data_IF_058020315022
#
_entry.id   IF_058020315022
#
_cell.length_a   1.000
_cell.length_b   1.000
_cell.length_c   1.000
_cell.angle_alpha   90.00
_cell.angle_beta   90.00
_cell.angle_gamma   90.00
#
_symmetry.space_group_name_H-M   'P 1'
#
loop_
_entity.id
_entity.type
_entity.pdbx_description
1 polymer ?
#
# COMPACT_ATOMS: atom_id res chain seq x y z
N UNK A 1 -13.69 -4.56 -9.69
CA UNK A 1 -12.38 -3.65 -10.31
C UNK A 1 -12.01 -4.88 -11.41
N UNK A 2 -11.00 -4.07 -11.90
CA UNK A 2 -10.04 -4.87 -12.80
C UNK A 2 -8.66 -4.38 -13.00
N UNK A 3 -8.06 -4.82 -13.90
CA UNK A 3 -6.48 -4.45 -13.91
C UNK A 3 -6.29 -3.00 -14.56
N UNK A 4 -5.91 -1.98 -14.50
CA UNK A 4 -6.09 0.01 -15.18
C UNK A 4 -6.91 0.50 -14.42
N UNK A 5 -7.29 -0.16 -13.46
CA UNK A 5 -8.58 0.74 -12.73
C UNK A 5 -7.91 1.46 -11.71
N UNK A 6 -8.34 2.67 -11.55
CA UNK A 6 -7.20 4.04 -10.53
C UNK A 6 -8.39 4.80 -9.56
N UNK A 7 -7.92 5.01 -8.51
CA UNK A 7 -8.29 5.46 -7.47
C UNK A 7 -9.78 4.66 -6.99
N UNK A 8 -10.06 3.41 -6.73
CA UNK A 8 -11.08 2.72 -6.66
C UNK A 8 -10.99 2.51 -5.06
N UNK A 9 -12.31 2.88 -4.75
CA UNK A 9 -12.60 3.08 -3.55
C UNK A 9 -13.59 1.56 -2.72
N UNK A 10 -13.02 1.14 -1.67
CA UNK A 10 -13.09 0.03 -0.89
C UNK A 10 -13.76 0.45 0.38
N UNK A 11 -15.19 -0.08 -0.20
CA UNK A 11 -15.91 0.70 1.29
C UNK A 11 -16.54 -1.08 2.14
N UNK A 12 -16.68 -0.81 3.47
CA UNK A 12 -17.15 -1.79 4.32
C UNK A 12 -18.06 -2.44 4.18
N UNK A 13 -18.25 -4.08 3.40
CA UNK A 13 -19.63 -4.15 3.37
C UNK A 13 -20.59 -4.91 4.52
N UNK A 14 -20.53 -4.57 5.65
CA UNK A 14 -20.97 -4.07 6.99
C UNK A 14 -20.95 -2.98 7.14
N UNK A 15 -20.81 -2.21 6.84
CA UNK A 15 -20.71 -0.20 7.22
C UNK A 15 -20.32 0.10 6.04
N UNK A 16 -21.51 0.46 5.05
CA UNK A 16 -21.33 1.11 3.57
C UNK A 16 -21.22 2.81 3.42
N UNK A 17 -21.04 3.27 5.19
CA UNK A 17 -20.68 4.54 5.24
C UNK A 17 -19.43 5.23 6.04
N UNK A 18 -18.90 3.46 5.54
CA UNK A 18 -17.30 3.65 5.46
C UNK A 18 -16.75 2.86 5.04
N UNK A 19 -15.76 3.85 4.55
CA UNK A 19 -14.79 3.52 3.42
C UNK A 19 -13.41 2.91 4.39
N UNK A 20 -13.00 1.61 3.92
CA UNK A 20 -11.74 1.07 4.39
C UNK A 20 -10.08 1.60 3.89
N UNK A 21 -10.29 2.10 2.46
CA UNK A 21 -8.98 2.33 1.53
C UNK A 21 -9.39 2.57 0.47
N UNK A 22 -8.94 3.23 -0.18
CA UNK A 22 -9.05 3.63 -1.77
C UNK A 22 -7.60 3.01 -2.16
N UNK A 23 -7.56 2.10 -3.64
CA UNK A 23 -6.55 1.60 -4.05
C UNK A 23 -6.18 2.73 -5.16
N UNK A 24 -4.64 2.98 -5.14
CA UNK A 24 -4.31 4.45 -6.07
C UNK A 24 -4.06 3.58 -7.75
N UNK A 25 -3.83 2.28 -7.75
CA UNK A 25 -3.05 1.64 -9.17
C UNK A 25 -3.83 -0.14 -9.31
N UNK A 26 -4.59 -0.38 -10.02
CA UNK A 26 -4.32 -2.02 -10.19
C UNK A 26 -3.93 -2.04 -11.30
N UNK A 27 -2.64 -3.23 -11.04
CA UNK A 27 -1.69 -3.25 -12.20
C UNK A 27 -0.83 -4.71 -12.44
N UNK A 28 -1.21 -4.93 -12.99
CA UNK A 28 -0.41 -7.17 -13.44
C UNK A 28 -1.17 -7.63 -12.07
N UNK A 29 -3.05 -7.64 -11.78
CA UNK A 29 -2.83 -8.21 -10.55
C UNK A 29 -2.62 -7.81 -8.82
N UNK A 30 -1.62 -6.57 -9.50
CA UNK A 30 -1.20 -6.57 -8.06
C UNK A 30 -1.76 -4.60 -7.84
N UNK A 31 -2.06 -4.44 -6.00
CA UNK A 31 -3.09 -3.11 -5.57
C UNK A 31 -1.79 -2.51 -5.25
N UNK A 32 -1.60 -0.84 -5.50
CA UNK A 32 -0.93 0.00 -5.44
C UNK A 32 -1.33 0.56 -4.82
N UNK A 33 -0.21 1.01 -3.73
CA UNK A 33 -0.54 2.47 -3.09
C UNK A 33 0.91 3.20 -3.60
N UNK A 34 0.23 4.41 -4.41
CA UNK A 34 1.28 5.11 -5.04
C UNK A 34 1.91 6.57 -4.12
N UNK A 35 2.63 6.95 -3.97
CA UNK A 35 3.75 7.70 -3.12
C UNK A 35 4.76 8.90 -4.13
N UNK A 36 4.81 9.86 -4.18
CA UNK A 36 5.92 10.64 -5.07
C UNK A 36 6.53 11.35 -3.91
N UNK A 37 6.68 10.69 -2.35
CA UNK A 37 7.85 11.29 -1.64
C UNK A 37 8.70 10.84 -1.80
N UNK A 38 10.20 11.75 -2.18
CA UNK A 38 11.47 11.36 -1.77
C UNK A 38 12.09 11.81 0.10
N UNK A 39 11.30 12.21 0.69
CA UNK A 39 12.02 12.87 1.77
C UNK A 39 11.02 12.77 2.65
N UNK A 40 10.74 12.64 4.04
CA UNK A 40 9.99 13.67 5.18
C UNK A 40 11.13 13.94 6.09
N UNK A 41 10.11 14.90 6.47
CA UNK A 41 11.03 15.89 8.10
C UNK A 41 10.76 15.20 9.32
N UNK A 42 10.03 14.24 9.42
CA UNK A 42 9.70 12.84 10.47
C UNK A 42 9.77 12.03 9.82
N UNK A 43 11.07 11.04 9.33
CA UNK A 43 10.47 9.40 9.09
C UNK A 43 9.56 8.93 9.34
N UNK A 44 10.04 8.27 10.91
CA UNK A 44 8.67 7.55 11.67
C UNK A 44 7.89 8.03 11.23
N UNK A 45 7.04 8.90 11.82
CA UNK A 45 5.82 9.71 11.41
C UNK A 45 5.10 9.28 9.99
N UNK A 46 5.88 9.65 9.40
CA UNK A 46 5.44 9.48 7.84
C UNK A 46 5.55 8.14 7.58
N UNK A 47 6.06 7.57 7.73
CA UNK A 47 6.23 5.21 7.72
C UNK A 47 5.45 5.03 8.78
N UNK A 48 4.45 5.26 9.76
CA UNK A 48 3.80 5.06 10.84
C UNK A 48 2.74 5.07 9.79
N UNK A 49 2.37 6.12 9.16
CA UNK A 49 0.84 6.63 8.20
C UNK A 49 1.19 6.01 6.97
N UNK A 50 2.01 6.58 6.51
CA UNK A 50 2.04 6.24 4.86
C UNK A 50 2.65 4.23 4.46
N UNK A 51 2.95 3.90 5.51
CA UNK A 51 3.65 2.22 4.67
C UNK A 51 2.62 1.40 5.81
N UNK A 52 2.74 1.25 7.24
CA UNK A 52 2.02 0.79 7.90
C UNK A 52 0.69 1.04 7.98
N UNK A 53 -0.15 1.73 8.10
CA UNK A 53 -1.48 2.34 8.22
C UNK A 53 -2.16 1.65 7.00
N UNK A 54 -1.82 2.57 5.83
CA UNK A 54 -1.90 2.09 4.31
C UNK A 54 -2.13 0.97 3.95
N UNK A 55 -1.34 0.25 3.66
CA UNK A 55 -0.48 -0.83 3.55
C UNK A 55 -1.41 -2.18 4.25
N UNK A 56 -1.62 -1.97 5.71
CA UNK A 56 -2.47 -2.53 6.45
C UNK A 56 -4.17 -2.33 6.31
N UNK A 57 -4.42 -1.25 5.45
CA UNK A 57 -5.69 -1.04 5.38
C UNK A 57 -6.09 -1.42 3.38
N UNK A 58 -5.15 -1.37 3.07
CA UNK A 58 -4.89 -2.65 1.42
C UNK A 58 -5.11 -4.03 1.87
N UNK A 59 -4.18 -5.07 3.48
CA UNK A 59 -4.47 -5.88 3.79
C UNK A 59 -5.71 -6.32 4.20
N UNK A 60 -6.44 -5.34 4.73
CA UNK A 60 -7.74 -5.73 5.39
C UNK A 60 -8.85 -5.45 4.00
N UNK A 61 -8.73 -4.56 3.29
CA UNK A 61 -9.39 -4.44 1.89
C UNK A 61 -9.38 -5.54 1.08
N UNK A 62 -8.46 -6.18 0.90
CA UNK A 62 -8.65 -6.84 -0.37
C UNK A 62 -9.55 -8.46 -0.66
N UNK A 63 -9.58 -8.79 1.04
CA UNK A 63 -10.69 -10.10 1.39
C UNK A 63 -12.09 -9.34 0.49
N UNK A 64 -12.31 -8.28 0.84
CA UNK A 64 -13.77 -7.74 -0.22
C UNK A 64 -14.10 -7.21 -1.45
N UNK A 65 -13.10 -7.70 -2.45
CA UNK A 65 -12.80 -7.44 -3.31
C UNK A 65 -12.49 -8.23 -4.44
N UNK A 66 -13.98 -8.61 -4.90
CA UNK A 66 -14.22 -9.78 -6.07
C UNK A 66 -13.19 -9.89 -6.98
N UNK A 67 -12.41 -11.57 -6.84
CA UNK A 67 -11.30 -11.61 -7.78
C UNK A 67 -9.69 -11.52 -7.29
N UNK A 68 -9.73 -10.37 -6.35
CA UNK A 68 -8.19 -9.91 -5.37
C UNK A 68 -8.09 -10.21 -4.23
N UNK A 69 -8.84 -11.15 -3.59
CA UNK A 69 -8.96 -11.60 -2.06
C UNK A 69 -7.30 -12.33 -1.93
N UNK A 70 -6.89 -12.27 -2.72
CA UNK A 70 -5.60 -12.54 -2.38
C UNK A 70 -4.37 -12.32 -3.12
N UNK A 71 -4.77 -10.99 -3.79
CA UNK A 71 -3.80 -10.07 -4.39
C UNK A 71 -2.67 -9.85 -3.67
N UNK A 72 -1.48 -9.61 -4.31
CA UNK A 72 -0.82 -9.18 -4.03
C UNK A 72 -0.71 -7.57 -3.66
N UNK A 73 -0.31 -6.89 -2.68
CA UNK A 73 -0.14 -5.39 -2.67
C UNK A 73 0.88 -4.60 -2.87
N UNK A 74 0.98 -3.32 -3.07
CA UNK A 74 2.65 -3.00 -3.42
C UNK A 74 2.43 -1.33 -2.79
N UNK A 75 3.83 -0.70 -2.71
CA UNK A 75 4.17 0.53 -2.16
C UNK A 75 5.15 0.98 -3.41
N UNK A 76 4.56 1.79 -3.96
CA UNK A 76 4.83 2.19 -5.26
C UNK A 76 5.20 3.84 -5.38
N UNK A 77 6.81 4.13 -5.18
CA UNK A 77 7.53 5.87 -5.57
C UNK A 77 7.22 5.59 -7.08
N UNK A 78 6.67 7.03 -7.19
CA UNK A 78 6.56 7.29 -8.50
C UNK A 78 7.62 8.47 -9.36
N UNK A 79 8.32 9.20 -7.67
CA UNK A 79 9.53 10.70 -8.13
C UNK A 79 10.41 9.79 -7.80
N UNK A 80 11.57 9.76 -8.92
CA UNK A 80 13.09 9.33 -8.38
C UNK A 80 13.89 10.11 -7.55
N UNK A 81 15.05 9.46 -6.73
CA UNK A 81 15.73 10.21 -6.18
C UNK A 81 15.26 10.29 -4.51
N UNK A 82 14.99 9.32 -3.99
CA UNK A 82 14.45 8.71 -2.80
C UNK A 82 15.98 9.48 -2.06
N UNK A 83 15.92 9.85 -0.79
CA UNK A 83 16.99 10.53 0.27
C UNK A 83 17.19 8.91 1.09
N UNK A 84 18.32 8.23 0.68
CA UNK A 84 18.79 7.03 0.89
C UNK A 84 18.43 6.98 2.56
N UNK A 85 18.37 7.52 3.54
CA UNK A 85 17.87 7.45 5.12
C UNK A 85 16.63 6.95 4.92
N UNK A 86 15.56 8.26 4.54
CA UNK A 86 14.47 7.73 4.11
C UNK A 86 13.72 6.39 3.57
N UNK A 87 14.66 6.17 2.12
CA UNK A 87 14.64 4.71 1.80
C UNK A 87 14.37 3.52 2.31
N UNK A 88 15.75 3.45 3.04
CA UNK A 88 16.56 2.56 4.07
C UNK A 88 14.98 2.23 5.44
N UNK A 89 14.80 3.41 5.68
CA UNK A 89 13.57 3.46 6.74
C UNK A 89 11.78 2.84 6.19
N UNK A 90 12.10 3.11 4.92
CA UNK A 90 10.61 2.79 4.20
C UNK A 90 10.87 0.92 4.22
N UNK A 91 12.35 0.70 4.03
CA UNK A 91 12.60 -1.01 3.33
C UNK A 91 12.07 -1.38 4.48
N UNK A 92 12.53 -1.21 5.70
CA UNK A 92 12.45 -1.49 7.10
C UNK A 92 10.86 -2.19 7.15
N UNK A 93 10.24 -0.54 7.21
CA UNK A 93 9.03 -1.11 7.63
C UNK A 93 8.18 -1.87 7.23
N UNK A 94 8.41 -2.23 5.39
CA UNK A 94 7.83 -2.91 4.70
C UNK A 94 8.40 -4.20 4.81
N UNK A 95 9.72 -4.50 5.79
CA UNK A 95 10.34 -5.56 6.07
C UNK A 95 9.20 -6.39 7.21
N UNK A 96 9.14 -5.18 7.99
CA UNK A 96 8.48 -5.33 9.01
C UNK A 96 7.04 -6.45 8.74
N UNK A 97 6.20 -4.98 7.87
CA UNK A 97 4.91 -5.77 7.39
C UNK A 97 4.46 -6.97 6.66
N UNK A 98 5.97 -7.63 6.56
CA UNK A 98 5.91 -8.49 5.59
C UNK A 98 6.18 -10.01 6.76
N UNK A 99 6.50 -9.73 7.46
CA UNK A 99 6.84 -10.51 8.32
C UNK A 99 5.35 -10.94 9.91
N UNK A 100 4.79 -9.86 9.74
CA UNK A 100 3.80 -9.78 10.22
C UNK A 100 2.75 -10.19 10.12
N UNK A 101 2.73 -10.40 8.39
CA UNK A 101 1.53 -11.04 7.32
C UNK A 101 2.42 -12.21 6.65
N UNK A 102 2.98 -13.27 7.10
CA UNK A 102 3.38 -13.95 6.08
C UNK A 102 2.87 -14.77 5.19
N UNK A 103 1.10 -14.69 5.25
CA UNK A 103 0.37 -14.99 4.01
C UNK A 103 -0.28 -13.81 2.89
N UNK A 104 0.80 -12.70 2.79
CA UNK A 104 0.31 -11.39 1.99
C UNK A 104 1.78 -11.66 1.34
N UNK A 105 1.74 -11.37 -0.05
CA UNK A 105 2.84 -11.00 -0.67
C UNK A 105 2.70 -9.21 -0.81
N UNK A 106 3.87 -8.76 -0.10
CA UNK A 106 4.02 -7.04 -0.32
C UNK A 106 4.89 -6.51 -1.04
N UNK A 107 4.89 -5.81 -1.68
CA UNK A 107 6.12 -5.31 -2.45
C UNK A 107 6.29 -3.98 -2.25
N UNK A 108 7.80 -3.50 -2.58
CA UNK A 108 8.42 -2.23 -2.94
C UNK A 108 8.91 -1.61 -4.23
N UNK A 109 8.22 -1.04 -4.77
CA UNK A 109 8.99 -0.05 -5.87
C UNK A 109 9.37 0.67 -6.05
N UNK A 110 10.28 1.35 -6.42
CA UNK A 110 11.25 2.55 -6.41
C UNK A 110 11.28 3.23 -7.81
N UNK A 111 11.30 4.64 -8.03
CA UNK A 111 11.49 4.95 -9.46
C UNK A 111 12.77 5.15 -9.51
#
# INVERSE_FOLDING_TARGET
MKDGDREVQIDNPNDTSKTITDIDDVKNGVLWEEKSATNAADVDKWVAKQVEKKLGSYIEARQYIDGYEHAPIGLRFTSPGADPNFRAQVETAVEKMRAENPGVQILVEWA
#
